data_IF_294440201002
#
_entry.id   IF_294440201002
#
_cell.length_a   1.000
_cell.length_b   1.000
_cell.length_c   1.000
_cell.angle_alpha   90.00
_cell.angle_beta   90.00
_cell.angle_gamma   90.00
#
_symmetry.space_group_name_H-M   'P 1'
#
loop_
_entity.id
_entity.type
_entity.pdbx_description
1 polymer ?
#
# COMPACT_ATOMS: atom_id res chain seq x y z
N UNK A 1 -25.24 -5.56 -1.76
CA UNK A 1 -24.06 -3.83 -0.75
C UNK A 1 -22.52 -5.06 -0.60
N UNK A 2 -21.56 -4.84 -1.42
CA UNK A 2 -20.12 -5.56 -0.35
C UNK A 2 -20.60 -5.49 0.85
N UNK A 3 -19.84 -6.18 1.83
CA UNK A 3 -19.41 -6.18 3.36
C UNK A 3 -18.20 -5.64 3.50
N UNK A 4 -18.17 -4.90 4.50
CA UNK A 4 -16.85 -4.09 4.86
C UNK A 4 -15.11 -4.72 4.32
N UNK A 5 -15.21 -6.07 5.06
CA UNK A 5 -14.07 -6.72 4.33
C UNK A 5 -13.55 -6.61 2.53
N UNK A 6 -14.93 -7.29 2.51
CA UNK A 6 -14.71 -7.09 0.75
C UNK A 6 -14.67 -5.97 -0.22
N UNK A 7 -15.01 -4.53 0.71
CA UNK A 7 -14.66 -3.32 -0.14
C UNK A 7 -13.13 -3.21 0.41
N UNK A 8 -12.38 -3.56 1.61
CA UNK A 8 -11.16 -3.42 2.29
C UNK A 8 -10.06 -3.70 0.73
N UNK A 9 -10.64 -4.89 0.70
CA UNK A 9 -10.04 -5.94 -0.40
C UNK A 9 -9.78 -5.16 -1.89
N UNK A 10 -10.81 -4.71 -2.21
CA UNK A 10 -11.27 -4.14 -3.37
C UNK A 10 -10.58 -2.62 -3.25
N UNK A 11 -10.99 -1.86 -2.65
CA UNK A 11 -10.04 -0.58 -2.86
C UNK A 11 -8.27 -0.76 -2.71
N UNK A 12 -7.44 -1.72 -1.61
CA UNK A 12 -6.44 -2.36 -1.51
C UNK A 12 -5.91 -2.47 -2.59
N UNK A 13 -6.79 -3.06 -3.44
CA UNK A 13 -6.77 -3.52 -5.01
C UNK A 13 -6.40 -2.28 -6.26
N UNK A 14 -7.52 -1.22 -6.24
CA UNK A 14 -6.99 -0.36 -6.74
C UNK A 14 -5.96 0.71 -6.32
N UNK A 15 -5.96 0.84 -4.83
CA UNK A 15 -4.42 1.28 -4.47
C UNK A 15 -3.04 0.40 -5.18
N UNK A 16 -3.14 -1.04 -4.98
CA UNK A 16 -2.38 -1.73 -5.78
C UNK A 16 -2.29 -1.21 -7.49
N UNK A 17 -2.89 -0.91 -8.22
CA UNK A 17 -3.62 -0.92 -9.66
C UNK A 17 -2.38 0.55 -10.08
N UNK A 18 -3.05 1.60 -8.47
CA UNK A 18 -2.09 2.47 -9.35
C UNK A 18 -1.24 2.54 -8.79
N UNK A 19 -0.39 2.16 -7.47
CA UNK A 19 1.15 1.50 -7.37
C UNK A 19 2.13 1.16 -8.74
N UNK A 20 0.95 0.18 -9.02
CA UNK A 20 1.70 -0.70 -10.15
C UNK A 20 1.56 0.71 -11.61
N UNK A 21 0.97 1.52 -11.75
CA UNK A 21 0.70 2.06 -12.85
C UNK A 21 1.85 2.91 -12.62
N UNK A 22 1.78 3.58 -11.25
CA UNK A 22 3.42 4.69 -11.35
C UNK A 22 4.76 4.05 -12.13
N UNK A 23 4.86 3.18 -12.00
CA UNK A 23 5.77 2.60 -12.43
C UNK A 23 6.22 1.70 -13.78
N UNK A 24 4.87 1.46 -14.36
CA UNK A 24 4.59 1.08 -15.18
C UNK A 24 4.52 1.76 -16.68
N UNK A 25 4.10 3.20 -16.61
CA UNK A 25 3.56 4.43 -17.32
C UNK A 25 4.40 5.34 -17.65
N UNK A 26 5.61 5.34 -18.42
CA UNK A 26 6.50 6.18 -18.69
C UNK A 26 6.65 7.88 -18.23
N UNK A 27 5.18 8.36 -18.45
CA UNK A 27 5.28 9.62 -17.42
C UNK A 27 5.60 9.80 -16.42
N UNK A 28 4.49 8.60 -15.36
CA UNK A 28 4.40 8.74 -14.44
C UNK A 28 5.96 8.53 -13.63
N UNK A 29 6.49 7.09 -14.44
CA UNK A 29 7.74 6.43 -13.91
C UNK A 29 8.71 7.90 -13.57
N UNK A 30 8.87 8.60 -15.21
CA UNK A 30 9.80 9.46 -14.77
C UNK A 30 9.71 10.47 -13.55
N UNK A 31 8.53 11.00 -13.41
CA UNK A 31 8.02 11.67 -12.22
C UNK A 31 8.99 11.00 -11.04
N UNK A 32 8.54 9.84 -11.20
CA UNK A 32 8.69 9.19 -9.70
C UNK A 32 10.19 8.60 -9.43
N UNK A 33 11.50 8.69 -10.65
CA UNK A 33 12.68 8.51 -10.67
C UNK A 33 13.39 9.17 -11.25
N UNK A 34 12.36 10.57 -11.06
CA UNK A 34 13.50 11.86 -11.51
C UNK A 34 14.72 12.05 -10.39
N UNK A 35 15.74 11.62 -10.15
CA UNK A 35 16.75 11.89 -9.44
C UNK A 35 17.78 12.03 -10.68
N UNK A 36 17.73 14.03 -9.73
CA UNK A 36 19.24 14.66 -10.61
C UNK A 36 20.04 14.16 -12.15
N UNK A 37 19.78 14.59 -13.27
CA UNK A 37 20.81 15.07 -13.89
C UNK A 37 20.66 16.68 -14.47
N UNK A 38 21.07 17.76 -14.03
CA UNK A 38 21.30 19.14 -14.32
C UNK A 38 21.03 20.20 -13.65
N UNK A 39 21.09 21.71 -13.95
CA UNK A 39 21.25 22.76 -13.44
C UNK A 39 19.94 23.29 -13.34
N UNK A 40 18.52 22.93 -13.69
CA UNK A 40 16.89 22.91 -13.28
C UNK A 40 16.42 22.22 -12.20
N UNK A 41 16.78 23.18 -11.12
CA UNK A 41 16.41 22.82 -9.72
C UNK A 41 15.45 23.31 -9.51
N UNK A 42 14.26 22.64 -9.52
CA UNK A 42 13.06 22.41 -8.72
C UNK A 42 12.26 20.85 -7.51
N UNK A 43 13.47 21.01 -6.93
CA UNK A 43 13.73 19.92 -5.85
C UNK A 43 12.76 19.67 -4.72
N UNK A 44 11.44 20.59 -4.99
CA UNK A 44 9.85 20.64 -4.06
C UNK A 44 9.46 19.94 -5.50
N UNK A 45 9.32 19.75 -6.84
CA UNK A 45 8.63 18.79 -7.42
C UNK A 45 8.96 17.49 -6.76
N UNK A 46 10.19 16.99 -6.85
CA UNK A 46 10.27 15.48 -7.06
C UNK A 46 10.23 14.93 -5.70
N UNK A 47 9.84 15.62 -4.48
CA UNK A 47 9.99 15.63 -3.13
C UNK A 47 8.27 15.70 -3.42
N UNK A 48 7.50 16.45 -4.31
CA UNK A 48 6.21 16.53 -4.30
C UNK A 48 5.56 15.15 -4.92
N UNK A 49 6.29 14.88 -5.77
CA UNK A 49 5.71 13.61 -6.80
C UNK A 49 5.64 11.90 -5.75
N UNK A 50 6.63 12.22 -4.93
CA UNK A 50 6.59 10.80 -4.06
C UNK A 50 5.75 11.00 -3.18
N UNK A 51 5.64 11.59 -2.43
CA UNK A 51 4.62 12.23 -1.34
C UNK A 51 3.26 11.95 -2.40
N UNK A 52 2.58 12.20 -3.32
CA UNK A 52 1.55 12.84 -4.20
C UNK A 52 1.60 11.07 -4.65
N UNK A 53 2.37 10.04 -4.70
CA UNK A 53 1.62 8.92 -5.00
C UNK A 53 1.00 8.03 -3.61
N UNK A 54 1.77 8.32 -2.56
CA UNK A 54 1.50 7.99 -1.27
C UNK A 54 -0.16 8.25 -1.27
N UNK A 55 -0.27 9.78 -1.16
CA UNK A 55 -1.57 10.82 -1.02
C UNK A 55 -2.70 10.37 -1.83
N UNK A 56 -2.19 10.35 -2.93
CA UNK A 56 -3.18 9.89 -3.98
C UNK A 56 -4.03 8.40 -3.50
N UNK A 57 -2.66 7.31 -3.66
CA UNK A 57 -3.66 6.23 -3.07
C UNK A 57 -4.37 6.80 -1.22
N UNK A 58 -3.77 6.69 -0.75
CA UNK A 58 -4.45 7.04 0.76
C UNK A 58 -5.95 7.93 0.20
N UNK A 59 -6.07 8.68 -0.67
CA UNK A 59 -7.31 9.62 -0.76
C UNK A 59 -7.89 8.69 -1.82
N UNK A 60 -7.67 7.75 -2.52
CA UNK A 60 -8.71 6.61 -3.20
C UNK A 60 -9.44 6.04 -2.43
N UNK A 61 -8.76 5.10 -1.29
CA UNK A 61 -8.82 4.70 -0.43
C UNK A 61 -10.44 5.22 0.83
N UNK A 62 -9.90 6.59 1.24
CA UNK A 62 -10.92 7.05 1.59
C UNK A 62 -11.93 7.89 1.10
N UNK A 63 -11.70 8.11 -0.20
CA UNK A 63 -13.41 7.96 -1.51
C UNK A 63 -13.51 7.13 -1.37
N UNK A 64 -13.59 6.01 -1.79
CA UNK A 64 -14.21 4.82 -2.35
C UNK A 64 -15.51 3.92 -1.27
N UNK A 65 -14.09 3.86 0.21
CA UNK A 65 -14.84 3.49 1.41
C UNK A 65 -15.87 4.90 2.24
N UNK A 66 -14.98 6.00 2.14
CA UNK A 66 -16.12 7.13 2.37
C UNK A 66 -17.72 6.84 1.63
N UNK A 67 -17.55 6.64 0.10
CA UNK A 67 -18.89 6.42 -0.42
C UNK A 67 -19.53 5.41 -0.22
N UNK A 68 -18.73 4.34 -0.16
CA UNK A 68 -19.90 3.11 0.04
C UNK A 68 -20.13 2.97 1.38
N UNK A 69 -19.34 3.91 2.74
CA UNK A 69 -20.08 3.23 4.36
C UNK A 69 -20.34 5.08 4.75
N UNK A 70 -20.71 5.63 4.38
CA UNK A 70 -20.94 7.00 5.36
C UNK A 70 -20.36 7.44 6.56
N UNK A 71 -20.56 6.31 7.11
CA UNK A 71 -20.65 5.87 8.86
C UNK A 71 -18.66 6.08 9.08
N UNK A 72 -18.02 6.10 7.86
CA UNK A 72 -16.55 5.71 8.17
C UNK A 72 -16.25 7.19 7.52
N UNK A 73 -16.83 8.07 7.35
CA UNK A 73 -15.94 9.30 6.81
C UNK A 73 -15.86 10.42 8.04
N UNK A 74 -14.63 10.54 7.96
CA UNK A 74 -13.65 11.49 9.57
C UNK A 74 -13.08 10.93 10.50
N UNK A 75 -13.72 8.98 9.82
CA UNK A 75 -12.30 7.80 10.88
C UNK A 75 -11.25 7.16 9.44
N UNK A 76 -11.51 7.51 9.02
CA UNK A 76 -10.53 6.82 7.95
C UNK A 76 -8.72 7.63 7.87
N UNK A 77 -8.06 7.29 8.47
CA UNK A 77 -6.65 7.77 8.75
C UNK A 77 -5.58 6.95 7.94
N UNK A 78 -4.83 7.82 7.88
CA UNK A 78 -3.62 7.14 7.38
C UNK A 78 -2.03 8.20 8.00
N UNK A 79 -0.93 7.95 7.42
CA UNK A 79 0.56 8.45 7.25
C UNK A 79 0.16 9.61 6.78
N UNK A 80 -0.04 9.89 5.35
CA UNK A 80 0.07 11.19 4.49
C UNK A 80 -0.70 11.96 5.03
N UNK A 81 -0.29 13.74 4.49
CA UNK A 81 -1.34 14.75 4.94
C UNK A 81 -1.63 14.90 3.08
N UNK A 82 -2.97 15.33 3.01
CA UNK A 82 -3.28 15.70 1.65
C UNK A 82 -3.13 17.06 1.06
N UNK A 83 -2.51 17.62 1.74
CA UNK A 83 -2.31 18.93 1.38
C UNK A 83 -1.00 19.10 0.88
N UNK A 84 -1.26 19.95 -0.71
CA UNK A 84 0.37 20.18 -1.26
C UNK A 84 0.32 21.98 -1.15
N UNK A 85 1.24 22.59 -1.97
CA UNK A 85 1.05 23.67 -2.40
C UNK A 85 1.35 24.06 -3.96
N UNK A 86 0.73 24.57 -4.82
CA UNK A 86 0.80 24.49 -6.07
C UNK A 86 2.11 25.62 -6.96
N UNK A 87 2.83 26.04 -7.78
CA UNK A 87 3.30 26.96 -8.99
C UNK A 87 3.69 27.71 -7.60
N UNK A 88 2.09 29.01 -7.41
CA UNK A 88 2.14 29.69 -7.00
C UNK A 88 2.20 30.11 -5.59
N UNK A 89 2.41 29.01 -4.93
CA UNK A 89 2.55 28.49 -3.72
C UNK A 89 1.57 29.07 -2.73
N UNK A 90 0.02 28.74 -3.36
CA UNK A 90 -1.28 28.43 -2.74
C UNK A 90 -1.42 26.78 -2.43
N UNK A 91 -1.88 27.10 -1.21
CA UNK A 91 -2.51 25.42 -1.07
C UNK A 91 -3.40 24.64 -1.08
N UNK A 92 -2.88 23.50 -2.34
CA UNK A 92 -3.92 22.58 -2.74
C UNK A 92 -4.47 21.49 -2.08
N UNK A 93 -5.27 20.99 -1.95
CA UNK A 93 -6.19 19.70 -1.05
C UNK A 93 -6.19 18.73 -1.62
N UNK A 94 -5.53 17.57 -2.04
CA UNK A 94 -5.71 16.69 -3.15
C UNK A 94 -6.33 15.84 -2.72
N UNK A 95 -7.51 14.99 -3.62
CA UNK A 95 -8.48 14.19 -2.96
C UNK A 95 -9.31 14.02 -4.52
N UNK A 96 -9.98 12.53 -4.58
CA UNK A 96 -10.71 12.01 -5.86
C UNK A 96 -11.51 12.90 -5.86
N UNK A 97 -12.20 13.15 -7.03
CA UNK A 97 -13.17 14.13 -7.61
C UNK A 97 -14.25 13.88 -8.34
N UNK A 98 -15.07 13.87 -8.64
CA UNK A 98 -16.83 13.18 -8.42
C UNK A 98 -16.11 13.09 -10.15
N UNK A 99 -15.42 13.76 -11.16
CA UNK A 99 -15.33 13.23 -12.10
C UNK A 99 -13.68 12.90 -12.94
N UNK A 100 -13.38 11.81 -13.55
CA UNK A 100 -12.14 11.87 -14.02
C UNK A 100 -11.10 13.50 -14.53
N UNK A 101 -12.16 14.19 -15.27
CA UNK A 101 -11.84 15.65 -15.48
C UNK A 101 -11.16 16.14 -14.63
N UNK A 102 -12.42 16.48 -13.49
CA UNK A 102 -12.29 17.07 -11.98
C UNK A 102 -10.80 16.51 -11.23
N UNK A 103 -11.12 15.40 -11.09
CA UNK A 103 -9.57 14.85 -10.58
C UNK A 103 -8.42 14.91 -11.04
N UNK A 104 -8.24 14.98 -12.38
CA UNK A 104 -7.15 15.30 -13.27
C UNK A 104 -6.19 17.13 -13.14
N UNK A 105 -7.84 17.79 -13.21
CA UNK A 105 -7.29 19.18 -12.90
C UNK A 105 -6.85 19.57 -11.56
N UNK A 106 -7.03 18.68 -10.70
CA UNK A 106 -6.59 19.40 -9.54
C UNK A 106 -5.22 18.57 -9.87
N UNK A 107 -4.73 17.51 -10.08
CA UNK A 107 -3.85 16.74 -10.20
C UNK A 107 -2.34 17.63 -10.57
N UNK A 108 -3.13 18.43 -12.13
CA UNK A 108 -1.81 18.89 -12.91
C UNK A 108 -1.87 20.55 -12.19
N UNK A 109 -2.50 20.85 -10.74
CA UNK A 109 -2.57 22.26 -10.20
C UNK A 109 -1.32 21.85 -9.11
N UNK A 110 -1.36 20.58 -8.60
CA UNK A 110 0.47 20.03 -7.93
C UNK A 110 1.27 19.68 -9.06
N UNK A 111 1.17 18.99 -10.00
CA UNK A 111 2.36 18.10 -11.36
C UNK A 111 2.71 19.07 -11.73
N UNK A 112 2.14 20.55 -12.52
CA UNK A 112 2.24 21.33 -13.27
C UNK A 112 2.10 21.17 -14.86
N UNK A 113 1.28 22.52 -15.54
CA UNK A 113 1.07 22.19 -16.59
C UNK A 113 1.48 21.29 -17.79
N UNK A 114 2.92 20.97 -17.71
CA UNK A 114 3.40 19.82 -18.70
C UNK A 114 3.42 18.87 -18.35
N UNK A 115 2.44 17.96 -17.22
CA UNK A 115 2.69 16.95 -16.92
C UNK A 115 1.05 16.47 -17.00
N UNK A 116 0.51 16.88 -17.57
CA UNK A 116 -0.83 16.63 -18.62
C UNK A 116 -1.14 15.26 -18.61
N UNK A 117 -0.28 14.57 -19.15
CA UNK A 117 -1.06 13.22 -19.69
C UNK A 117 -0.24 12.15 -17.96
N UNK A 118 0.46 12.80 -17.44
CA UNK A 118 0.75 11.98 -16.08
C UNK A 118 -1.11 12.05 -15.07
N UNK A 119 -1.03 13.54 -15.30
CA UNK A 119 -2.52 13.73 -14.69
C UNK A 119 -3.79 13.04 -14.80
N UNK A 120 -3.87 12.58 -16.15
CA UNK A 120 -4.97 12.09 -16.93
C UNK A 120 -5.06 10.80 -16.76
N UNK A 121 -3.06 9.99 -16.83
CA UNK A 121 -3.17 8.30 -16.43
C UNK A 121 -3.68 8.19 -14.84
N UNK A 122 -3.30 8.75 -14.01
CA UNK A 122 -3.52 8.94 -12.64
C UNK A 122 -5.24 9.05 -12.61
N UNK A 123 -5.81 10.10 -13.36
CA UNK A 123 -7.17 10.20 -12.98
C UNK A 123 -7.96 9.37 -13.33
N UNK A 124 -7.47 8.37 -14.21
CA UNK A 124 -8.71 7.15 -15.13
C UNK A 124 -8.02 6.37 -14.15
N UNK A 125 -6.80 5.90 -13.87
CA UNK A 125 -6.85 4.79 -12.71
C UNK A 125 -7.36 4.75 -11.57
N UNK A 126 -7.53 6.08 -10.65
CA UNK A 126 -8.08 5.83 -9.28
C UNK A 126 -9.87 6.19 -9.90
N UNK A 127 -10.75 6.81 -10.82
CA UNK A 127 -11.74 6.30 -11.27
C UNK A 127 -12.33 5.17 -12.15
N UNK A 128 -11.30 3.94 -11.93
CA UNK A 128 -11.35 2.69 -12.39
C UNK A 128 -11.96 1.50 -11.24
N UNK A 129 -12.95 1.30 -12.03
CA UNK A 129 -13.73 0.05 -10.98
C UNK A 129 -12.78 -1.17 -11.39
N UNK A 130 -12.37 -1.20 -9.87
CA UNK A 130 -11.60 -3.07 -9.67
C UNK A 130 -12.67 -4.58 -9.31
N UNK A 131 -12.66 -4.88 -10.08
CA UNK A 131 -13.43 -6.30 -10.39
C UNK A 131 -12.72 -7.27 -9.62
N UNK A 132 -13.01 -7.48 -7.82
CA UNK A 132 -12.90 -9.08 -7.46
C UNK A 132 -13.34 -10.16 -8.60
N UNK A 133 -11.88 -10.78 -8.28
CA UNK A 133 -12.22 -12.43 -8.67
C UNK A 133 -12.32 -13.69 -7.86
N UNK A 134 -12.07 -13.10 -6.66
CA UNK A 134 -12.10 -14.21 -5.49
C UNK A 134 -13.77 -14.36 -4.93
N UNK A 135 -14.15 -15.66 -4.81
CA UNK A 135 -15.48 -15.94 -4.65
C UNK A 135 -15.39 -15.99 -2.62
N UNK A 136 -14.29 -16.29 -2.44
CA UNK A 136 -14.22 -16.95 -1.21
C UNK A 136 -14.40 -15.79 -0.13
N UNK A 137 -14.36 -14.13 -0.62
CA UNK A 137 -14.56 -13.43 0.10
C UNK A 137 -16.39 -12.88 0.13
N UNK A 138 -17.42 -13.87 -0.55
CA UNK A 138 -18.37 -13.65 -0.68
C UNK A 138 -18.96 -14.33 0.35
N UNK A 139 -20.11 -13.43 1.21
CA UNK A 139 -21.07 -14.10 2.04
C UNK A 139 -20.32 -13.70 3.40
N UNK A 140 -19.05 -13.42 3.42
CA UNK A 140 -18.25 -13.54 5.08
C UNK A 140 -19.07 -12.63 5.59
N UNK A 141 -19.41 -12.30 6.41
CA UNK A 141 -19.76 -11.60 7.76
C UNK A 141 -18.63 -11.53 9.18
N UNK A 142 -17.85 -10.28 8.04
CA UNK A 142 -17.13 -10.04 9.77
C UNK A 142 -18.11 -9.66 10.95
N UNK A 143 -18.98 -9.54 10.97
CA UNK A 143 -19.93 -9.47 12.06
C UNK A 143 -19.47 -7.47 13.05
N UNK A 144 -18.78 -7.49 11.95
CA UNK A 144 -18.16 -5.59 12.46
C UNK A 144 -19.07 -4.81 11.91
N UNK A 145 -19.52 -3.82 12.60
CA UNK A 145 -20.65 -2.51 11.95
C UNK A 145 -19.51 -1.49 11.37
N UNK A 146 -19.78 -0.80 10.48
CA UNK A 146 -18.98 0.04 9.86
C UNK A 146 -18.56 1.28 11.07
N UNK A 147 -19.94 1.86 11.41
CA UNK A 147 -19.78 2.82 12.37
C UNK A 147 -19.15 2.57 13.64
N UNK A 148 -18.72 1.42 13.94
CA UNK A 148 -18.11 1.07 15.16
C UNK A 148 -16.24 1.10 15.23
N UNK A 149 -15.55 1.25 13.86
CA UNK A 149 -14.72 1.10 13.65
C UNK A 149 -14.29 1.85 12.44
N UNK A 150 -12.69 2.42 13.14
CA UNK A 150 -11.64 3.58 12.43
C UNK A 150 -11.18 2.61 11.02
N UNK A 151 -10.20 3.42 10.05
CA UNK A 151 -9.61 2.48 9.20
C UNK A 151 -8.25 3.62 9.44
N UNK A 152 -6.62 2.58 9.69
CA UNK A 152 -5.81 3.28 9.08
C UNK A 152 -4.90 2.18 8.04
N UNK A 153 -4.52 3.29 7.17
CA UNK A 153 -4.11 3.10 5.60
C UNK A 153 -2.16 3.01 6.29
N UNK A 154 -1.07 2.11 5.85
CA UNK A 154 -0.25 2.82 5.06
C UNK A 154 -0.44 2.34 3.34
N UNK A 155 -0.23 3.64 2.45
CA UNK A 155 -0.86 3.15 1.27
C UNK A 155 0.79 3.24 0.42
N UNK A 156 1.53 3.05 0.50
CA UNK A 156 2.76 2.32 0.12
C UNK A 156 4.13 2.17 1.80
N UNK A 157 4.05 1.11 2.18
CA UNK A 157 5.05 0.58 3.24
C UNK A 157 6.45 0.35 2.48
N UNK A 158 7.32 0.85 2.45
CA UNK A 158 8.81 0.64 2.41
C UNK A 158 8.82 1.75 1.22
N UNK A 159 8.24 2.74 1.24
CA UNK A 159 8.52 3.98 -0.38
C UNK A 159 9.67 4.09 -0.57
N UNK A 160 10.39 3.47 0.22
CA UNK A 160 12.10 3.55 -0.25
C UNK A 160 12.31 2.63 -1.06
N UNK A 161 11.94 1.76 -1.10
CA UNK A 161 11.85 0.03 -1.98
C UNK A 161 11.11 0.65 -3.23
N UNK A 162 9.83 1.20 -2.85
CA UNK A 162 9.35 1.22 -3.91
C UNK A 162 9.58 2.27 -5.42
N UNK A 163 10.25 3.29 -5.16
CA UNK A 163 10.88 4.19 -5.32
C UNK A 163 12.05 3.45 -5.85
N UNK A 164 13.16 2.90 -5.33
CA UNK A 164 14.34 2.24 -5.07
C UNK A 164 14.67 1.33 -6.49
N UNK A 165 13.42 0.81 -6.53
CA UNK A 165 12.57 0.12 -7.77
C UNK A 165 13.14 -1.00 -8.30
N UNK A 166 13.68 -1.88 -7.54
CA UNK A 166 15.09 -3.08 -7.26
C UNK A 166 13.68 -4.14 -8.15
N UNK A 167 13.79 -4.65 -9.28
CA UNK A 167 13.07 -6.03 -9.39
C UNK A 167 13.67 -7.15 -9.07
N UNK A 168 15.11 -7.12 -9.43
CA UNK A 168 15.73 -8.50 -9.39
C UNK A 168 16.55 -8.72 -8.17
N UNK A 169 15.58 -8.68 -6.61
CA UNK A 169 16.05 -8.90 -5.27
C UNK A 169 16.05 -10.59 -5.37
N UNK A 170 17.15 -11.07 -5.00
CA UNK A 170 16.98 -12.78 -4.77
C UNK A 170 16.10 -13.13 -3.26
N UNK A 171 15.66 -13.94 -3.27
CA UNK A 171 15.00 -14.15 -1.70
C UNK A 171 16.26 -15.06 -1.35
N UNK A 172 16.34 -14.76 -0.24
CA UNK A 172 17.20 -16.01 1.37
C UNK A 172 16.20 -16.45 2.06
N UNK A 173 16.13 -17.68 2.02
CA UNK A 173 15.13 -18.67 2.30
C UNK A 173 13.39 -18.15 2.04
N UNK A 174 13.10 -17.69 1.07
CA UNK A 174 11.87 -17.53 0.77
C UNK A 174 11.59 -15.80 1.09
N UNK A 175 12.31 -14.89 1.68
CA UNK A 175 12.36 -14.08 2.43
C UNK A 175 13.07 -12.79 1.09
N UNK A 176 12.34 -12.21 1.05
CA UNK A 176 13.04 -10.75 -0.21
C UNK A 176 13.68 -9.81 1.17
N UNK A 177 14.81 -9.15 0.76
CA UNK A 177 15.64 -8.95 1.69
C UNK A 177 15.20 -7.21 1.31
N UNK A 178 14.66 -6.80 0.36
CA UNK A 178 14.26 -5.45 0.04
C UNK A 178 14.07 -5.69 -1.48
N UNK A 179 13.70 -4.55 -2.30
CA UNK A 179 13.07 -4.45 -3.47
C UNK A 179 11.59 -4.22 -3.52
N UNK A 180 11.20 -3.99 -4.69
CA UNK A 180 9.72 -3.65 -5.08
C UNK A 180 8.57 -5.01 -3.81
N UNK A 181 9.38 -5.82 -4.21
CA UNK A 181 8.47 -7.44 -3.25
C UNK A 181 8.08 -6.81 -1.97
N UNK A 182 9.01 -5.53 -1.03
CA UNK A 182 8.81 -5.02 0.20
C UNK A 182 7.88 -4.26 0.24
N UNK A 183 7.56 -3.55 -0.89
CA UNK A 183 6.55 -2.39 -0.94
C UNK A 183 4.82 -3.06 -1.05
N UNK A 184 4.05 -2.31 -0.39
CA UNK A 184 2.92 -2.72 0.32
C UNK A 184 2.33 -2.30 0.65
N UNK A 185 0.75 -2.43 0.25
CA UNK A 185 -0.31 -1.55 0.86
C UNK A 185 -1.18 -2.20 2.08
N UNK A 186 -0.93 -1.09 2.94
CA UNK A 186 -1.84 -2.03 4.36
C UNK A 186 -2.93 -1.23 4.72
N UNK A 187 -3.87 -1.81 4.65
CA UNK A 187 -5.23 -1.30 4.76
C UNK A 187 -5.65 -2.19 6.45
N UNK A 188 -6.17 -1.72 7.70
CA UNK A 188 -6.56 -1.99 8.92
C UNK A 188 -7.86 -1.46 9.43
N UNK A 189 -8.84 -2.05 9.97
CA UNK A 189 -9.73 -1.63 10.46
C UNK A 189 -9.00 -2.16 11.97
N UNK A 190 -9.91 -1.08 12.96
CA UNK A 190 -10.13 -1.10 14.44
C UNK A 190 -11.25 -0.50 14.78
N UNK A 191 -11.39 -1.40 16.20
CA UNK A 191 -12.70 -1.02 16.85
C UNK A 191 -12.07 0.83 17.90
N UNK A 192 -13.68 1.35 17.89
CA UNK A 192 -13.09 2.58 18.00
C UNK A 192 -13.06 2.72 19.65
N UNK A 193 -13.61 1.99 20.09
CA UNK A 193 -13.67 2.16 21.54
C UNK A 193 -12.88 1.58 22.18
N UNK A 194 -12.19 0.43 21.65
CA UNK A 194 -11.72 -0.37 22.32
C UNK A 194 -9.94 -0.09 21.79
N UNK A 195 -9.74 0.18 20.94
CA UNK A 195 -8.35 0.61 20.05
C UNK A 195 -8.03 -1.00 19.31
N UNK A 196 -8.64 -2.32 19.34
CA UNK A 196 -8.16 -3.49 19.24
C UNK A 196 -8.74 -3.74 17.37
N UNK A 197 -7.45 -3.86 16.58
CA UNK A 197 -7.59 -4.42 15.37
C UNK A 197 -8.67 -5.52 14.92
N UNK A 198 -9.49 -5.51 14.08
CA UNK A 198 -10.48 -6.06 13.96
C UNK A 198 -10.31 -6.95 12.50
N UNK A 199 -10.14 -6.09 11.08
CA UNK A 199 -9.84 -6.51 10.20
C UNK A 199 -8.10 -6.07 9.81
N UNK A 200 -7.84 -6.65 8.87
CA UNK A 200 -6.34 -5.93 7.74
C UNK A 200 -6.30 -6.64 6.59
N UNK A 201 -6.01 -6.13 5.79
CA UNK A 201 -5.84 -6.50 4.30
C UNK A 201 -4.30 -5.95 3.98
N UNK A 202 -3.02 -7.23 3.84
CA UNK A 202 -2.22 -6.57 2.91
C UNK A 202 -2.15 -6.51 1.54
N UNK A 203 -2.01 -5.96 0.72
CA UNK A 203 -1.90 -6.07 -0.48
C UNK A 203 -0.27 -6.23 -1.14
N UNK A 204 0.17 -7.13 -1.92
CA UNK A 204 1.41 -7.08 -2.70
C UNK A 204 1.37 -6.60 -3.69
N UNK A 205 1.55 -5.19 -4.70
CA UNK A 205 1.53 -4.74 -6.02
C UNK A 205 2.32 -5.66 -6.40
N UNK A 206 3.96 -5.77 -6.24
CA UNK A 206 4.41 -6.62 -6.87
C UNK A 206 5.09 -8.07 -6.66
N UNK A 207 3.87 -8.60 -6.73
CA UNK A 207 4.11 -10.02 -6.33
C UNK A 207 4.96 -10.77 -6.85
N UNK A 208 4.47 -11.41 -8.42
CA UNK A 208 4.79 -11.57 -9.69
C UNK A 208 5.66 -11.76 -11.02
N UNK A 209 6.52 -11.06 -11.29
CA UNK A 209 6.25 -10.94 -12.80
C UNK A 209 6.89 -11.65 -13.76
N UNK A 210 5.33 -11.23 -14.50
CA UNK A 210 5.33 -12.38 -15.94
C UNK A 210 6.85 -12.42 -16.64
N UNK A 211 7.27 -13.52 -16.87
CA UNK A 211 8.19 -13.56 -17.88
C UNK A 211 8.01 -13.13 -19.04
N UNK A 212 7.30 -13.45 -19.76
CA UNK A 212 6.63 -12.91 -21.14
C UNK A 212 6.34 -11.26 -21.53
N UNK A 213 5.66 -10.81 -20.27
CA UNK A 213 5.02 -9.75 -20.72
C UNK A 213 5.81 -8.48 -19.59
N UNK A 214 6.38 -9.08 -18.86
CA UNK A 214 6.80 -7.80 -17.82
C UNK A 214 6.32 -7.77 -16.86
N UNK A 215 5.04 -7.70 -16.77
CA UNK A 215 4.26 -6.75 -16.19
C UNK A 215 4.25 -7.98 -14.52
N UNK A 216 3.93 -6.63 -14.09
CA UNK A 216 3.45 -7.05 -12.32
C UNK A 216 2.46 -7.81 -12.34
N UNK A 217 2.00 -8.52 -11.34
CA UNK A 217 0.98 -9.38 -10.83
C UNK A 217 1.06 -9.43 -9.55
N UNK A 218 -0.09 -8.43 -8.98
CA UNK A 218 0.09 -8.46 -7.20
C UNK A 218 -0.65 -10.09 -6.73
N UNK A 219 -0.90 -9.81 -5.93
CA UNK A 219 -1.81 -10.63 -4.20
C UNK A 219 -2.36 -9.90 -3.15
N UNK A 220 -3.27 -9.91 -2.70
CA UNK A 220 -3.35 -9.44 -1.45
C UNK A 220 -3.88 -10.80 -0.38
N UNK A 221 -3.70 -10.59 0.67
CA UNK A 221 -4.21 -11.79 2.34
C UNK A 221 -5.06 -10.27 2.85
N UNK A 222 -6.37 -11.52 3.43
CA UNK A 222 -7.09 -11.01 4.63
C UNK A 222 -7.31 -11.59 6.01
N UNK A 223 -6.99 -10.90 6.87
CA UNK A 223 -8.11 -11.69 8.17
C UNK A 223 -9.20 -10.72 8.83
N UNK A 224 -9.50 -11.42 9.62
CA UNK A 224 -10.63 -11.42 10.32
C UNK A 224 -10.33 -11.51 12.14
N UNK A 225 -10.69 -11.17 13.22
CA UNK A 225 -10.35 -11.26 14.55
C UNK A 225 -11.50 -10.12 15.33
N UNK A 226 -12.78 -10.67 15.32
CA UNK A 226 -13.84 -10.12 15.69
C UNK A 226 -14.51 -10.90 16.68
N UNK A 227 -15.16 -10.84 18.06
CA UNK A 227 -15.45 -11.78 18.61
C UNK A 227 -15.12 -12.89 18.68
N UNK A 228 -15.76 -13.76 17.94
CA UNK A 228 -15.16 -15.74 18.33
C UNK A 228 -14.97 -15.63 16.88
N UNK A 229 -14.99 -15.04 15.55
CA UNK A 229 -14.50 -14.86 14.71
C UNK A 229 -13.05 -14.66 14.26
N UNK A 230 -12.73 -16.03 13.98
CA UNK A 230 -10.50 -15.99 13.82
C UNK A 230 -11.39 -16.00 11.87
N UNK A 231 -10.89 -15.47 10.92
CA UNK A 231 -10.76 -16.06 9.91
C UNK A 231 -9.07 -15.54 9.09
N UNK A 232 -9.34 -16.21 8.00
CA UNK A 232 -7.53 -15.49 6.59
C UNK A 232 -7.72 -15.88 5.95
N UNK A 233 -7.16 -15.02 4.98
CA UNK A 233 -6.97 -15.65 3.57
C UNK A 233 -5.85 -16.93 3.57
N UNK A 234 -4.77 -16.41 4.53
CA UNK A 234 -3.84 -17.88 4.46
C UNK A 234 -4.13 -19.43 4.97
N UNK A 235 -3.33 -20.07 4.33
CA UNK A 235 -3.29 -21.48 5.08
C UNK A 235 -2.69 -21.35 6.44
N UNK A 236 -2.57 -21.98 7.48
CA UNK A 236 -1.72 -22.16 8.81
C UNK A 236 -0.70 -22.71 8.09
N UNK A 237 0.72 -22.24 8.82
CA UNK A 237 2.11 -22.36 8.32
C UNK A 237 2.37 -23.67 8.97
N UNK A 238 3.28 -24.26 8.46
CA UNK A 238 3.47 -25.73 8.75
C UNK A 238 4.73 -25.50 10.35
N UNK A 239 4.83 -26.63 11.40
CA UNK A 239 4.73 -25.85 12.42
C UNK A 239 6.86 -26.24 12.17
N UNK A 240 7.67 -25.45 12.73
CA UNK A 240 8.52 -25.37 12.88
C UNK A 240 9.33 -25.28 13.83
N UNK A 241 10.63 -26.03 14.31
CA UNK A 241 11.15 -26.87 15.41
C UNK A 241 11.87 -25.54 16.26
N UNK A 242 12.07 -24.23 15.62
CA UNK A 242 13.03 -23.46 16.37
C UNK A 242 11.98 -21.84 15.08
N UNK A 243 12.20 -21.04 15.85
CA UNK A 243 11.81 -19.63 15.29
C UNK A 243 12.63 -19.17 14.79
N UNK A 244 12.40 -18.63 12.85
CA UNK A 244 12.95 -17.99 12.16
C UNK A 244 13.46 -16.32 12.38
N UNK A 245 14.14 -15.94 12.87
CA UNK A 245 14.10 -14.04 12.94
C UNK A 245 14.32 -13.33 11.82
N UNK A 246 13.33 -12.67 11.65
CA UNK A 246 13.54 -11.29 10.40
C UNK A 246 13.50 -10.34 10.93
N UNK A 247 14.34 -9.20 10.34
CA UNK A 247 14.36 -8.34 10.73
C UNK A 247 14.76 -7.05 10.07
N UNK A 248 14.95 -5.71 10.27
CA UNK A 248 15.52 -4.49 9.77
C UNK A 248 16.62 -4.49 9.54
N UNK A 249 17.33 -4.27 7.65
CA UNK A 249 18.77 -3.86 8.07
C UNK A 249 18.75 -2.67 8.71
N UNK A 250 18.39 -1.40 9.12
CA UNK A 250 18.79 -0.92 10.42
C UNK A 250 19.03 -1.01 11.62
N UNK A 251 18.39 -2.35 11.97
CA UNK A 251 19.00 -3.14 13.66
C UNK A 251 20.02 -2.66 14.11
N UNK A 252 20.40 -2.69 15.06
CA UNK A 252 21.39 -2.41 15.74
C UNK A 252 21.89 -3.65 15.51
N UNK A 253 23.43 -3.95 15.90
CA UNK A 253 24.37 -5.18 16.02
C UNK A 253 24.30 -5.59 17.41
N UNK A 254 23.80 -4.90 18.49
CA UNK A 254 23.45 -5.83 19.48
C UNK A 254 21.88 -6.06 19.42
N UNK A 255 21.18 -5.78 18.95
CA UNK A 255 19.70 -6.22 18.90
C UNK A 255 19.78 -8.33 18.11
N UNK A 256 20.72 -8.18 16.54
CA UNK A 256 21.13 -8.52 16.11
C UNK A 256 21.64 -10.19 16.44
N UNK A 257 22.57 -9.79 17.71
CA UNK A 257 23.38 -10.61 18.16
C UNK A 257 22.35 -11.02 19.20
N UNK A 258 21.67 -10.75 19.57
CA UNK A 258 20.75 -11.26 21.05
C UNK A 258 19.78 -12.21 19.93
N UNK A 259 19.36 -11.42 19.22
CA UNK A 259 18.15 -12.94 18.50
C UNK A 259 18.22 -13.87 17.60
N UNK A 260 19.97 -13.98 16.90
CA UNK A 260 20.60 -14.48 16.60
C UNK A 260 21.03 -15.84 17.36
N UNK A 261 20.77 -15.89 18.54
CA UNK A 261 20.88 -17.40 19.47
C UNK A 261 19.70 -17.75 19.61
N UNK A 262 18.39 -17.66 18.93
CA UNK A 262 17.36 -18.30 19.53
C UNK A 262 17.48 -19.31 18.59
N UNK A 263 18.53 -19.81 17.75
CA UNK A 263 18.67 -21.34 17.09
C UNK A 263 17.65 -21.54 16.06
N UNK A 264 17.33 -20.90 15.20
CA UNK A 264 16.72 -21.16 13.97
C UNK A 264 17.91 -20.56 12.71
N UNK A 265 18.89 -20.57 12.97
CA UNK A 265 19.86 -19.62 11.94
C UNK A 265 20.35 -18.30 12.36
N UNK A 266 20.64 -17.74 11.32
CA UNK A 266 21.14 -16.30 11.21
C UNK A 266 20.03 -15.42 10.54
N UNK A 267 19.81 -14.62 11.24
CA UNK A 267 18.45 -13.61 11.35
C UNK A 267 18.20 -13.17 9.56
N UNK A 268 17.05 -13.23 9.04
CA UNK A 268 16.82 -12.87 7.48
C UNK A 268 16.86 -11.05 7.89
N UNK A 269 17.07 -10.34 6.47
CA UNK A 269 17.27 -9.03 6.64
C UNK A 269 15.91 -8.71 5.40
N UNK A 270 15.21 -7.97 5.86
CA UNK A 270 14.04 -7.69 5.14
C UNK A 270 13.83 -5.80 5.35
N UNK A 271 13.09 -5.06 3.93
CA UNK A 271 12.86 -4.06 4.48
C UNK A 271 11.36 -3.84 3.99
N UNK A 272 10.38 -3.14 4.60
CA UNK A 272 9.04 -3.07 4.92
C UNK A 272 8.70 -3.28 6.32
N UNK A 273 8.30 -2.87 7.39
CA UNK A 273 7.45 -3.36 8.18
C UNK A 273 6.32 -3.95 7.84
N UNK A 274 5.46 -4.09 7.04
CA UNK A 274 4.35 -4.81 7.14
C UNK A 274 4.63 -6.17 5.77
N UNK A 275 6.07 -5.60 5.18
CA UNK A 275 6.37 -6.85 4.29
C UNK A 275 7.03 -7.86 5.92
N UNK A 276 7.73 -7.38 6.95
CA UNK A 276 8.31 -8.46 7.60
C UNK A 276 7.19 -9.04 8.73
N UNK A 277 6.12 -8.35 8.97
CA UNK A 277 4.82 -8.81 9.59
C UNK A 277 4.10 -9.91 8.74
N UNK A 278 4.00 -9.91 7.45
CA UNK A 278 3.79 -10.68 6.27
C UNK A 278 4.59 -12.09 5.97
N UNK A 279 6.07 -11.87 6.71
CA UNK A 279 6.95 -13.08 6.50
C UNK A 279 6.58 -13.55 7.70
N UNK A 280 6.02 -13.25 8.75
CA UNK A 280 5.43 -13.83 10.26
C UNK A 280 3.80 -14.72 9.85
N UNK A 281 3.04 -13.87 9.17
CA UNK A 281 1.81 -14.81 8.49
C UNK A 281 1.86 -15.56 8.04
N UNK A 282 3.07 -15.63 6.31
CA UNK A 282 3.60 -16.71 5.98
C UNK A 282 4.01 -17.75 6.34
N UNK A 283 4.76 -17.37 7.91
CA UNK A 283 5.41 -18.60 8.13
C UNK A 283 6.63 -18.68 7.48
N UNK A 284 7.65 -17.47 7.21
CA UNK A 284 8.51 -18.25 6.38
C UNK A 284 10.04 -17.62 7.00
#
# INVERSE_FOLDING_TARGET
MAGLLQALVAVSQKAAEVARLCRAEEPLFRLLVAEKTGPDRNARFLQDFKTLADVLIQEVIKHDLGTQFPELRGHIHGEESSEFRDAEGGTVTVRVCATPGDTAALLLAVLGPEQMRAAELLAEAVHQEVTLGDMELDGIDPGVSPGDVGIWIDPIDSTNEFIGGREDVAAVDGVAPGGLRSALVLVGAFDRHTGVPVLGVINEPFFQRDPQTRRWQGRYHWGVAHGDTRLCSLSPPSARPRPRVVLSRAEAPAVRGALGSLGGGPPLLAAGAGYKLLCVALGL
#
